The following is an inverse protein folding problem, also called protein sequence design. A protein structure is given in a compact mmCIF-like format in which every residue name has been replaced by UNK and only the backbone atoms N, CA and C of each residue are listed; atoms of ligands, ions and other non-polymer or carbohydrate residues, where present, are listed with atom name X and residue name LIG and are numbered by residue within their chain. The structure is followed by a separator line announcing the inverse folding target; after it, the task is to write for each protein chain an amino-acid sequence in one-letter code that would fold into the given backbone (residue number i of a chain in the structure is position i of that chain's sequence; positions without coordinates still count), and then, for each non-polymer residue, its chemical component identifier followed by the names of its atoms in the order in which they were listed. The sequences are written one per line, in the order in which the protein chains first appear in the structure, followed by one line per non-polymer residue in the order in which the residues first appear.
data_IF_639411197246
#
_entry.id   IF_639411197246
#
_cell.length_a   1.000
_cell.length_b   1.000
_cell.length_c   1.000
_cell.angle_alpha   90.00
_cell.angle_beta   90.00
_cell.angle_gamma   90.00
#
_symmetry.space_group_name_H-M   'P 1'
#
loop_
_entity.id
_entity.type
_entity.pdbx_description
1 polymer ?
#
# COMPACT_ATOMS: atom_id res chain seq x y z
N UNK A 1 -64.94 12.16 -1.90
CA UNK A 1 -63.87 12.80 -2.19
C UNK A 1 -62.80 12.49 -1.02
N UNK A 2 -63.04 11.69 0.13
CA UNK A 2 -62.84 10.88 0.95
C UNK A 2 -61.66 9.61 1.04
N UNK A 3 -61.59 9.25 -0.50
CA UNK A 3 -61.00 8.32 -0.82
C UNK A 3 -58.96 8.52 -1.43
N UNK A 4 -59.29 10.19 -1.68
CA UNK A 4 -58.23 10.48 -2.59
C UNK A 4 -57.12 10.81 -1.57
N UNK A 5 -57.84 11.57 0.01
CA UNK A 5 -56.93 12.16 0.78
C UNK A 5 -55.95 10.49 1.72
N UNK A 6 -56.31 9.63 1.40
CA UNK A 6 -56.11 8.22 1.77
C UNK A 6 -55.09 7.56 1.25
N UNK A 7 -54.80 7.68 0.25
CA UNK A 7 -54.43 7.58 -1.40
C UNK A 7 -52.88 8.09 -1.27
N UNK A 8 -53.31 9.42 -0.89
CA UNK A 8 -52.29 10.66 -0.75
C UNK A 8 -51.36 10.46 0.47
N UNK A 9 -51.57 10.01 1.82
CA UNK A 9 -51.10 9.61 2.66
C UNK A 9 -50.22 8.87 2.72
N UNK A 10 -50.58 7.14 2.14
CA UNK A 10 -50.27 6.39 1.83
C UNK A 10 -49.14 6.34 0.86
N UNK A 11 -48.86 7.04 0.30
CA UNK A 11 -48.09 7.60 -0.88
C UNK A 11 -46.71 8.28 -0.16
N UNK A 12 -47.16 9.57 0.66
CA UNK A 12 -46.26 10.41 1.46
C UNK A 12 -45.02 9.14 2.20
N UNK A 13 -45.96 8.19 2.78
CA UNK A 13 -45.61 7.58 3.92
C UNK A 13 -44.66 6.67 3.23
N UNK A 14 -45.18 5.88 2.02
CA UNK A 14 -44.00 5.09 1.35
C UNK A 14 -43.00 5.92 1.22
N UNK A 15 -42.90 7.09 0.38
CA UNK A 15 -41.78 7.89 0.06
C UNK A 15 -40.90 8.42 0.94
N UNK A 16 -41.54 8.47 2.01
CA UNK A 16 -41.07 8.74 3.36
C UNK A 16 -39.89 7.50 4.12
N UNK A 17 -40.30 6.60 4.10
CA UNK A 17 -39.81 5.69 4.25
C UNK A 17 -38.60 4.70 3.01
N UNK A 18 -39.04 4.97 1.81
CA UNK A 18 -37.75 4.91 1.09
C UNK A 18 -36.10 5.70 1.33
N UNK A 19 -36.97 6.68 1.31
CA UNK A 19 -35.67 8.03 1.62
C UNK A 19 -35.03 7.51 3.04
N UNK A 20 -35.69 7.19 4.42
CA UNK A 20 -35.37 6.27 5.01
C UNK A 20 -34.13 5.30 4.64
N UNK A 21 -34.86 4.27 4.31
CA UNK A 21 -34.09 3.04 3.65
C UNK A 21 -32.71 3.64 2.94
N UNK A 22 -32.98 4.77 2.17
CA UNK A 22 -31.94 5.28 1.20
C UNK A 22 -31.02 5.74 2.01
N UNK A 23 -31.30 6.54 2.70
CA UNK A 23 -30.31 7.12 3.43
C UNK A 23 -29.31 6.20 4.56
N UNK A 24 -29.68 5.73 5.31
CA UNK A 24 -29.43 4.38 5.62
C UNK A 24 -28.32 3.75 5.30
N UNK A 25 -28.43 3.00 3.83
CA UNK A 25 -27.82 2.28 3.05
C UNK A 25 -26.34 3.42 2.43
N UNK A 26 -27.28 4.30 2.07
CA UNK A 26 -25.57 5.30 1.89
C UNK A 26 -24.88 5.46 2.88
N UNK A 27 -25.22 5.41 3.88
CA UNK A 27 -24.69 5.73 5.42
C UNK A 27 -23.75 4.30 5.61
N UNK A 28 -24.12 3.11 5.26
CA UNK A 28 -23.73 1.59 6.20
C UNK A 28 -22.67 2.23 4.89
N UNK A 29 -22.30 2.15 3.22
CA UNK A 29 -21.51 1.84 2.19
C UNK A 29 -20.47 2.81 2.02
N UNK A 30 -20.91 4.22 3.03
CA UNK A 30 -19.79 4.81 3.07
C UNK A 30 -19.03 4.92 4.24
N UNK A 31 -19.55 3.93 5.01
CA UNK A 31 -18.47 3.45 5.83
C UNK A 31 -17.87 2.43 6.27
N UNK A 32 -18.39 1.40 4.98
CA UNK A 32 -17.82 0.30 4.92
C UNK A 32 -16.19 0.89 3.86
N UNK A 33 -16.44 1.93 2.94
CA UNK A 33 -15.47 2.41 2.11
C UNK A 33 -14.49 3.08 3.08
N UNK A 34 -14.87 3.60 4.17
CA UNK A 34 -14.01 4.66 5.08
C UNK A 34 -13.45 3.16 5.87
N UNK A 35 -13.33 2.33 6.34
CA UNK A 35 -12.99 1.19 7.25
C UNK A 35 -11.95 0.40 6.07
N UNK A 36 -12.18 0.01 4.37
CA UNK A 36 -11.14 -0.51 3.77
C UNK A 36 -10.32 0.01 3.51
N UNK A 37 -10.60 1.93 3.22
CA UNK A 37 -9.51 2.58 3.50
C UNK A 37 -8.63 2.87 4.02
N UNK A 38 -9.25 2.64 5.30
CA UNK A 38 -8.27 2.78 6.69
C UNK A 38 -7.81 1.40 6.73
N UNK A 39 -8.15 0.10 6.73
CA UNK A 39 -6.83 -1.19 6.59
C UNK A 39 -5.94 -1.09 5.07
N UNK A 40 -6.44 -0.58 4.17
CA UNK A 40 -5.35 -0.49 2.99
C UNK A 40 -3.87 0.73 3.91
N UNK A 41 -4.47 1.83 4.12
CA UNK A 41 -3.28 2.84 4.55
C UNK A 41 -2.21 2.02 5.95
N UNK A 42 -3.35 1.36 6.99
CA UNK A 42 -3.00 0.43 8.27
C UNK A 42 -1.93 -0.64 7.31
N UNK A 43 -2.03 -1.36 6.35
CA UNK A 43 -1.38 -2.43 5.97
C UNK A 43 -0.25 -2.00 4.75
N UNK A 44 -0.49 -0.54 4.45
CA UNK A 44 0.98 -0.19 3.99
C UNK A 44 1.96 0.38 5.25
N UNK A 45 1.13 1.02 6.17
CA UNK A 45 2.48 1.73 7.10
C UNK A 45 3.32 0.89 7.78
N UNK A 46 2.57 -0.42 7.98
CA UNK A 46 3.47 -1.74 8.79
C UNK A 46 4.18 -2.27 7.71
N UNK A 47 3.78 -2.20 6.33
CA UNK A 47 4.71 -2.86 5.50
C UNK A 47 6.31 -1.99 5.32
N UNK A 48 6.16 -0.22 5.33
CA UNK A 48 6.95 0.80 5.35
C UNK A 48 7.32 0.83 6.68
N UNK A 49 7.23 0.16 7.55
CA UNK A 49 7.61 0.23 9.15
C UNK A 49 8.81 -0.63 9.17
N UNK A 50 8.20 -2.12 8.76
CA UNK A 50 8.79 -3.52 8.72
C UNK A 50 9.89 -3.84 7.53
N UNK A 51 9.92 -2.28 6.92
CA UNK A 51 11.25 -2.72 5.37
C UNK A 51 12.23 -1.42 6.39
N UNK A 52 11.87 -0.60 7.11
CA UNK A 52 13.05 0.41 7.53
C UNK A 52 13.57 -0.57 9.02
N UNK A 53 12.51 -1.12 9.49
CA UNK A 53 13.27 -1.75 10.50
C UNK A 53 13.90 -3.09 10.21
N UNK A 54 13.86 -3.97 9.58
CA UNK A 54 14.77 -5.43 8.65
C UNK A 54 15.82 -4.23 8.39
N UNK A 55 16.04 -3.15 7.93
CA UNK A 55 17.09 -2.23 6.87
C UNK A 55 17.78 -2.07 8.32
N UNK A 56 17.52 -1.39 9.89
CA UNK A 56 18.33 -1.20 10.54
C UNK A 56 18.63 -2.56 11.25
N UNK A 57 17.99 -3.55 11.08
CA UNK A 57 18.87 -5.17 11.95
C UNK A 57 19.59 -5.50 11.09
N UNK A 58 19.40 -5.46 9.60
CA UNK A 58 20.65 -6.05 8.60
C UNK A 58 21.45 -4.84 8.92
N UNK A 59 21.89 -3.41 8.86
CA UNK A 59 22.91 -2.97 9.08
C UNK A 59 23.85 -3.25 10.61
N UNK A 60 23.00 -3.32 11.27
CA UNK A 60 23.52 -3.78 12.98
C UNK A 60 24.22 -4.97 12.95
N UNK A 61 23.61 -6.16 12.28
CA UNK A 61 24.46 -7.06 12.08
C UNK A 61 25.69 -6.98 11.17
N UNK A 62 25.51 -6.51 9.83
CA UNK A 62 27.01 -6.27 9.13
C UNK A 62 28.01 -5.18 9.75
N UNK A 63 27.21 -4.47 10.48
CA UNK A 63 28.46 -4.07 11.31
C UNK A 63 29.42 -4.23 12.01
N UNK A 64 28.89 -5.33 12.93
CA UNK A 64 29.03 -6.69 14.14
C UNK A 64 29.72 -7.44 13.30
N UNK A 65 29.62 -7.79 12.22
CA UNK A 65 30.50 -9.04 11.68
C UNK A 65 31.68 -8.10 10.54
N UNK A 66 31.68 -6.87 10.42
CA UNK A 66 32.62 -6.37 9.64
C UNK A 66 34.41 -6.42 10.20
N UNK A 67 34.69 -6.43 11.34
CA UNK A 67 35.99 -6.53 11.74
C UNK A 67 36.28 -8.13 11.53
N UNK A 68 35.20 -8.72 11.47
CA UNK A 68 35.60 -10.04 11.85
C UNK A 68 35.63 -10.80 10.22
N UNK A 69 34.90 -10.32 9.02
CA UNK A 69 35.16 -10.21 7.97
C UNK A 69 36.62 -9.34 7.60
N UNK A 70 36.81 -8.42 7.87
CA UNK A 70 38.51 -7.78 8.00
C UNK A 70 39.40 -8.87 8.45
N UNK A 71 39.11 -9.98 9.75
CA UNK A 71 40.14 -10.48 9.90
C UNK A 71 40.26 -11.55 8.92
N UNK A 72 39.56 -12.02 8.54
CA UNK A 72 39.37 -13.10 7.32
C UNK A 72 40.08 -12.92 6.30
N UNK A 73 40.31 -11.39 5.87
CA UNK A 73 40.65 -10.98 4.68
C UNK A 73 42.30 -11.40 4.84
N UNK A 74 43.02 -11.35 5.65
CA UNK A 74 44.40 -11.33 5.85
C UNK A 74 44.70 -13.02 5.37
N UNK A 75 44.20 -13.30 5.65
CA UNK A 75 44.13 -15.33 5.11
C UNK A 75 44.04 -15.36 3.83
N UNK A 76 45.23 -15.27 2.81
CA UNK A 76 45.28 -15.71 1.15
C UNK A 76 44.61 -16.38 0.75
N UNK A 77 43.54 -17.21 1.93
CA UNK A 77 42.53 -18.24 0.63
C UNK A 77 41.17 -17.44 0.74
N UNK A 78 40.95 -16.00 1.61
CA UNK A 78 39.53 -15.34 1.70
C UNK A 78 40.12 -14.12 1.43
N UNK A 79 40.99 -13.19 0.60
CA UNK A 79 41.27 -12.34 0.16
C UNK A 79 40.46 -11.33 0.13
N UNK A 80 39.54 -11.85 -0.89
CA UNK A 80 38.52 -10.93 -1.39
C UNK A 80 37.35 -10.59 -0.26
N UNK A 81 37.44 -10.93 1.01
CA UNK A 81 36.34 -11.22 2.32
C UNK A 81 35.81 -10.03 2.32
N UNK A 82 36.83 -9.10 2.42
CA UNK A 82 36.36 -7.54 3.09
C UNK A 82 35.73 -6.58 1.53
N UNK A 83 36.13 -6.76 0.88
CA UNK A 83 35.32 -6.52 -0.80
C UNK A 83 34.36 -6.78 -1.17
N UNK A 84 33.65 -7.69 -0.54
CA UNK A 84 32.34 -8.59 -0.62
C UNK A 84 31.48 -8.47 0.60
N UNK A 85 32.10 -7.91 1.84
CA UNK A 85 31.66 -7.29 2.71
C UNK A 85 31.02 -6.27 2.25
N UNK A 86 31.87 -5.12 2.24
CA UNK A 86 31.76 -3.75 1.87
C UNK A 86 30.57 -3.49 0.99
N UNK A 87 30.65 -4.24 -0.22
CA UNK A 87 29.80 -4.32 -0.76
C UNK A 87 28.41 -4.54 -0.63
N UNK A 88 28.34 -5.22 -0.03
CA UNK A 88 26.87 -5.81 1.34
C UNK A 88 27.01 -4.58 1.85
N UNK A 89 27.79 -4.31 2.83
CA UNK A 89 27.09 -3.30 3.31
C UNK A 89 26.43 -1.63 2.98
N UNK A 90 27.56 -1.61 1.55
CA UNK A 90 27.33 -0.31 0.73
C UNK A 90 25.42 -0.32 0.53
N UNK A 91 25.27 -1.82 0.08
CA UNK A 91 23.97 -2.17 -0.91
C UNK A 91 22.55 -2.18 0.10
N UNK A 92 22.91 -2.67 1.45
CA UNK A 92 22.09 -2.12 2.84
C UNK A 92 22.01 -0.95 2.78
N UNK A 93 23.01 0.15 2.87
CA UNK A 93 22.73 1.41 3.06
C UNK A 93 21.94 2.30 2.32
N UNK A 94 21.85 1.58 1.00
CA UNK A 94 21.56 2.14 0.14
C UNK A 94 19.87 2.06 0.14
N UNK A 95 19.68 0.90 0.63
CA UNK A 95 18.02 0.58 1.01
C UNK A 95 17.26 1.79 1.62
N UNK A 96 17.50 2.60 2.43
CA UNK A 96 16.95 3.70 2.98
C UNK A 96 16.47 4.60 1.55
N UNK A 97 17.80 4.90 1.03
CA UNK A 97 17.55 5.66 0.03
C UNK A 97 16.70 5.45 -1.06
N UNK A 98 16.97 4.06 -1.39
CA UNK A 98 15.71 3.35 -2.52
C UNK A 98 14.38 3.49 -1.98
N UNK A 99 13.97 3.25 -0.65
CA UNK A 99 12.99 3.11 0.53
C UNK A 99 12.29 4.45 0.10
N UNK A 100 12.88 5.88 0.65
CA UNK A 100 11.80 6.75 0.17
C UNK A 100 12.10 7.50 -1.51
N UNK A 101 12.90 7.03 -2.46
CA UNK A 101 12.93 7.18 -3.88
C UNK A 101 11.30 6.18 -4.26
N UNK A 102 10.88 4.98 -3.53
CA UNK A 102 9.98 4.22 -3.83
C UNK A 102 8.52 5.06 -2.96
N UNK A 103 8.54 5.09 -2.01
CA UNK A 103 7.96 5.61 -1.20
C UNK A 103 7.15 7.03 -1.61
N UNK A 104 8.21 8.29 -2.62
CA UNK A 104 7.44 8.96 -3.19
C UNK A 104 6.45 8.32 -4.21
N UNK A 105 6.64 7.27 -5.45
CA UNK A 105 6.13 7.25 -5.86
C UNK A 105 4.38 6.11 -5.64
N UNK A 106 4.85 5.71 -4.68
CA UNK A 106 3.69 5.16 -3.91
C UNK A 106 2.42 6.28 -3.44
N UNK A 107 2.94 7.04 -2.89
CA UNK A 107 2.27 8.18 -2.25
C UNK A 107 1.83 9.04 -3.74
N UNK A 108 2.49 9.14 -4.80
CA UNK A 108 1.92 9.93 -6.25
C UNK A 108 0.77 8.92 -6.32
N UNK A 109 1.16 7.50 -6.76
CA UNK A 109 -0.51 6.62 -6.59
C UNK A 109 -0.95 6.94 -6.35
N UNK A 110 -1.26 6.63 -5.03
CA UNK A 110 -2.21 7.02 -3.77
C UNK A 110 -2.70 8.39 -3.67
N UNK A 111 -2.13 9.46 -4.54
CA UNK A 111 -2.83 10.66 -4.86
C UNK A 111 -3.57 10.73 -5.95
N UNK A 112 -2.93 9.89 -6.98
CA UNK A 112 -3.79 10.00 -8.14
C UNK A 112 -5.14 9.08 -8.26
N UNK A 113 -5.14 7.87 -6.94
CA UNK A 113 -6.49 7.65 -6.87
C UNK A 113 -7.49 8.21 -5.85
N UNK A 114 -6.61 8.91 -4.95
CA UNK A 114 -7.57 9.65 -4.37
C UNK A 114 -7.93 10.87 -5.22
N UNK A 115 -7.84 11.23 -5.63
CA UNK A 115 -8.13 12.67 -6.95
C UNK A 115 -9.20 11.66 -8.12
N UNK A 116 -9.15 10.60 -8.28
CA UNK A 116 -9.86 9.86 -9.44
C UNK A 116 -11.34 9.57 -8.67
N UNK A 117 -11.14 8.88 -6.63
CA UNK A 117 -11.88 9.00 -5.98
C UNK A 117 -13.27 10.38 -5.88
N UNK A 118 -12.12 11.61 -5.63
CA UNK A 118 -13.14 13.28 -5.57
C UNK A 118 -13.71 13.24 -6.65
N UNK A 119 -13.52 12.94 -7.97
CA UNK A 119 -13.37 13.22 -9.24
C UNK A 119 -15.11 12.35 -9.59
N UNK A 120 -15.13 11.13 -9.32
CA UNK A 120 -16.19 10.44 -9.22
C UNK A 120 -17.21 10.27 -8.17
N UNK A 121 -17.26 11.18 -7.29
CA UNK A 121 -18.30 11.56 -5.88
C UNK A 121 -18.55 12.71 -6.52
N UNK A 122 -18.00 13.92 -7.06
CA UNK A 122 -18.33 15.16 -7.60
C UNK A 122 -18.86 14.95 -8.96
N UNK A 123 -19.06 14.18 -9.73
CA UNK A 123 -19.78 13.46 -10.65
C UNK A 123 -21.11 13.10 -10.30
N UNK A 124 -21.20 11.94 -9.47
CA UNK A 124 -22.58 11.30 -8.54
C UNK A 124 -23.09 12.99 -7.86
N UNK A 125 -22.51 13.54 -6.90
CA UNK A 125 -23.49 14.69 -6.67
C UNK A 125 -24.16 15.55 -7.89
N UNK A 126 -23.85 15.85 -8.45
CA UNK A 126 -23.95 16.73 -10.02
C UNK A 126 -25.19 15.89 -10.47
N UNK A 127 -25.25 15.04 -10.79
CA UNK A 127 -26.53 14.10 -11.40
C UNK A 127 -26.98 13.01 -10.71
N UNK A 128 -28.47 13.66 -10.68
CA UNK A 128 -29.89 12.86 -10.14
C UNK A 128 -29.67 10.99 -10.28
N UNK A 129 -28.40 10.96 -10.04
CA UNK A 129 -27.90 8.94 -10.32
C UNK A 129 -28.64 8.39 -9.57
N UNK A 130 -29.61 7.09 -9.89
CA UNK A 130 -30.05 6.07 -8.89
C UNK A 130 -29.24 5.64 -7.90
N UNK A 131 -29.69 5.30 -6.79
CA UNK A 131 -28.55 4.70 -5.79
C UNK A 131 -27.77 3.43 -6.21
N UNK A 132 -27.99 2.61 -6.95
CA UNK A 132 -27.50 1.46 -7.76
C UNK A 132 -26.22 2.33 -8.70
N UNK A 133 -26.49 3.08 -9.19
CA UNK A 133 -24.83 4.04 -9.16
C UNK A 133 -24.05 4.12 -8.63
N UNK A 134 -24.84 4.99 -7.54
CA UNK A 134 -24.16 5.30 -6.45
C UNK A 134 -23.08 4.04 -6.01
N UNK A 135 -23.80 2.83 -5.49
CA UNK A 135 -23.55 1.85 -5.01
C UNK A 135 -22.50 1.11 -5.87
N UNK A 136 -22.19 1.30 -7.25
CA UNK A 136 -21.46 0.72 -8.56
C UNK A 136 -20.60 1.77 -7.74
N UNK A 137 -19.96 2.90 -8.28
CA UNK A 137 -19.31 3.61 -8.35
C UNK A 137 -18.33 3.29 -6.76
N UNK A 138 -19.09 3.37 -6.00
CA UNK A 138 -18.39 3.36 -4.35
C UNK A 138 -17.71 2.30 -4.21
N UNK A 139 -17.89 1.02 -5.01
CA UNK A 139 -17.60 -0.56 -4.87
C UNK A 139 -16.37 0.02 -5.86
N UNK A 140 -16.37 0.09 -6.77
CA UNK A 140 -14.94 0.36 -7.91
C UNK A 140 -14.38 1.66 -7.03
N UNK A 141 -14.17 2.30 -6.61
CA UNK A 141 -12.99 3.47 -5.67
C UNK A 141 -12.90 2.57 -4.32
N UNK A 142 -13.22 1.67 -3.84
CA UNK A 142 -13.17 0.95 -2.93
C UNK A 142 -11.62 -0.34 -3.39
N UNK A 143 -11.90 -1.33 -4.86
CA UNK A 143 -11.25 -1.30 -5.42
C UNK A 143 -9.79 -0.97 -5.83
N UNK A 144 -9.84 0.26 -6.17
CA UNK A 144 -8.88 1.21 -7.01
C UNK A 144 -7.86 1.22 -5.60
N UNK A 145 -8.79 1.64 -4.36
CA UNK A 145 -7.72 1.69 -3.63
C UNK A 145 -7.22 0.37 -2.90
N UNK A 146 -7.36 -0.60 -2.76
CA UNK A 146 -7.10 -1.96 -2.88
C UNK A 146 -6.35 -2.29 -3.62
N UNK A 147 -6.13 -1.99 -4.89
CA UNK A 147 -5.44 -2.74 -5.61
C UNK A 147 -3.87 -1.42 -5.52
N UNK A 148 -4.27 -0.03 -5.48
CA UNK A 148 -2.96 0.52 -5.01
C UNK A 148 -2.02 0.33 -3.94
N UNK A 149 -2.62 -0.35 -2.38
CA UNK A 149 -2.41 -0.69 -1.38
C UNK A 149 -1.41 -1.69 -1.57
N UNK A 150 -2.01 -3.30 -2.85
CA UNK A 150 -1.31 -4.49 -2.95
C UNK A 150 0.11 -4.09 -4.12
N UNK A 151 -0.33 -2.64 -4.59
CA UNK A 151 0.83 -2.67 -5.76
C UNK A 151 1.70 -1.86 -4.84
N UNK A 152 1.76 -1.20 -3.64
CA UNK A 152 2.57 -0.38 -3.11
C UNK A 152 3.54 -1.58 -2.12
N UNK A 153 2.65 -2.58 -1.83
CA UNK A 153 3.49 -3.84 -0.57
C UNK A 153 4.25 -4.64 -1.98
N UNK A 154 4.21 -4.81 -3.18
CA UNK A 154 4.65 -4.99 -4.13
C UNK A 154 6.13 -4.22 -4.41
N UNK A 155 5.78 -2.68 -4.59
CA UNK A 155 7.10 -1.95 -4.56
C UNK A 155 7.70 -1.84 -3.48
N UNK A 156 7.47 -1.60 -2.18
CA UNK A 156 8.17 -2.20 -0.73
C UNK A 156 9.37 -3.39 -0.74
N UNK A 157 8.24 -4.65 -1.65
CA UNK A 157 9.42 -5.63 -1.90
C UNK A 157 10.40 -5.73 -2.99
N UNK A 158 10.33 -4.96 -3.96
CA UNK A 158 11.49 -4.38 -4.99
C UNK A 158 12.71 -3.69 -4.38
N UNK A 159 12.53 -2.99 -3.36
CA UNK A 159 13.43 -2.08 -2.82
C UNK A 159 14.39 -2.62 -2.53
N UNK A 160 15.26 -3.99 -1.99
CA UNK A 160 16.54 -4.53 -1.66
C UNK A 160 17.18 -4.77 -3.74
N UNK A 161 16.17 -5.05 -4.52
CA UNK A 161 16.20 -5.31 -5.31
C UNK A 161 16.81 -4.77 -6.24
N UNK A 162 16.20 -3.18 -5.92
CA UNK A 162 16.64 -1.87 -6.99
C UNK A 162 17.72 -1.69 -6.09
N UNK A 163 18.05 -1.50 -4.78
CA UNK A 163 19.81 -0.94 -4.25
C UNK A 163 20.84 -2.23 -4.97
N UNK A 164 20.31 -3.46 -5.01
CA UNK A 164 21.44 -4.18 -5.11
C UNK A 164 21.49 -3.79 -7.12
N UNK A 165 21.00 -3.33 -7.70
CA UNK A 165 20.98 -2.73 -9.44
C UNK A 165 22.12 -1.78 -9.30
N UNK A 166 21.79 -0.68 -8.39
CA UNK A 166 23.12 0.17 -8.19
C UNK A 166 24.34 0.30 -7.92
N UNK A 167 24.44 -1.21 -7.62
CA UNK A 167 26.20 -1.28 -7.35
C UNK A 167 26.22 -2.62 -8.21
N UNK A 168 27.15 -1.74 -8.85
CA UNK A 168 28.28 -3.49 -9.91
C UNK A 168 28.65 -4.58 -8.66
N UNK A 169 27.89 -5.53 -8.91
CA UNK A 169 28.30 -6.74 -7.98
C UNK A 169 27.75 -6.65 -6.76
N UNK A 170 26.54 -5.89 -6.56
CA UNK A 170 25.94 -6.29 -5.39
C UNK A 170 25.15 -7.36 -5.29
N UNK A 171 25.46 -8.45 -4.10
CA UNK A 171 24.86 -9.70 -3.95
C UNK A 171 23.30 -9.29 -3.41
N UNK A 172 22.11 -9.71 -4.18
CA UNK A 172 20.99 -10.09 -3.97
C UNK A 172 20.53 -11.04 -2.65
N UNK A 173 21.74 -11.71 -1.76
CA UNK A 173 21.37 -12.11 -1.30
C UNK A 173 20.24 -12.47 -0.05
N UNK A 174 19.46 -11.31 0.00
CA UNK A 174 18.55 -10.53 1.01
C UNK A 174 17.46 -10.52 0.16
N UNK A 175 17.38 -11.03 -0.64
CA UNK A 175 15.88 -10.81 -1.56
C UNK A 175 15.10 -11.60 -0.82
N UNK A 176 13.71 -11.51 -0.71
CA UNK A 176 13.00 -12.81 -0.42
C UNK A 176 12.90 -13.84 -1.05
N UNK A 177 13.15 -13.55 -2.10
CA UNK A 177 13.14 -14.68 -3.59
C UNK A 177 13.98 -15.73 -3.03
N UNK A 178 15.49 -15.43 -2.40
CA UNK A 178 16.59 -16.39 -2.08
C UNK A 178 15.82 -16.95 -0.36
N UNK A 179 14.70 -16.61 0.27
CA UNK A 179 13.96 -17.05 1.67
C UNK A 179 13.00 -18.57 1.14
N UNK A 180 12.43 -18.61 -0.33
CA UNK A 180 11.61 -19.43 -0.54
C UNK A 180 11.65 -20.18 -1.61
N UNK A 181 13.00 -20.42 -1.86
CA UNK A 181 13.53 -21.71 -2.87
C UNK A 181 14.45 -22.81 -1.99
N UNK A 182 14.47 -22.44 -0.76
CA UNK A 182 15.44 -23.59 0.27
C UNK A 182 14.72 -24.78 0.72
N UNK A 183 13.48 -25.03 0.61
CA UNK A 183 12.80 -25.66 0.76
C UNK A 183 12.75 -26.98 -0.42
#
# INVERSE_FOLDING_TARGET
MEQTGVDEVTSMEKDAAKLWFTSLTAGVIVGIDKIIMLIALVVFRIGWWATIYCQQILLGMLTIFGPIQWAFSILPKWEGAWAKWLTRYLTVHFYGAMLYFVGFYVLLLFDIVLCIQIENLTAITASEQTMAAYLQNSFFSAGYLMAASIVALKCLNLVPDLAAWMIPEGDTAFSTRNFGEGV
#
